data_IF_643400132572
#
_entry.id   IF_643400132572
#
_cell.length_a   1.000
_cell.length_b   1.000
_cell.length_c   1.000
_cell.angle_alpha   90.00
_cell.angle_beta   90.00
_cell.angle_gamma   90.00
#
_symmetry.space_group_name_H-M   'P 1'
#
loop_
_entity.id
_entity.type
_entity.pdbx_description
1 polymer ?
#
# COMPACT_ATOMS: atom_id res chain seq x y z
N UNK A 1 -0.34 -8.70 8.73
CA UNK A 1 0.45 -8.26 9.35
C UNK A 1 2.19 -8.47 8.56
N UNK A 2 3.13 -7.63 9.30
CA UNK A 2 4.46 -8.00 8.39
C UNK A 2 4.75 -9.02 9.05
N UNK A 3 5.96 -9.53 8.15
CA UNK A 3 5.85 -11.18 8.94
C UNK A 3 7.25 -10.42 9.74
N UNK A 4 7.69 -11.78 10.75
CA UNK A 4 8.85 -11.70 11.52
C UNK A 4 10.44 -11.64 11.09
N UNK A 5 10.32 -11.82 9.88
CA UNK A 5 12.03 -12.01 9.01
C UNK A 5 12.14 -10.82 8.15
N UNK A 6 10.88 -10.39 7.82
CA UNK A 6 11.07 -8.85 6.80
C UNK A 6 10.86 -7.84 8.29
N UNK A 7 10.18 -7.90 9.39
CA UNK A 7 10.54 -7.05 10.56
C UNK A 7 11.83 -7.10 11.18
N UNK A 8 12.20 -8.24 11.08
CA UNK A 8 13.73 -7.83 11.37
C UNK A 8 14.54 -7.16 10.76
N UNK A 9 14.15 -8.21 9.03
CA UNK A 9 15.25 -6.85 8.22
C UNK A 9 14.80 -5.29 8.14
N UNK A 10 13.60 -4.77 8.31
CA UNK A 10 13.13 -3.53 8.47
C UNK A 10 14.25 -2.95 9.79
N UNK A 11 14.04 -3.67 11.04
CA UNK A 11 14.54 -3.03 12.33
C UNK A 11 16.15 -3.21 11.98
N UNK A 12 16.82 -4.50 11.82
CA UNK A 12 18.26 -3.99 11.62
C UNK A 12 18.55 -2.78 10.34
N UNK A 13 17.73 -2.72 9.86
CA UNK A 13 18.43 -1.49 8.50
C UNK A 13 17.74 -0.26 9.42
N UNK A 14 17.02 0.18 10.00
CA UNK A 14 16.77 1.28 10.51
C UNK A 14 17.53 1.38 11.97
N UNK A 15 18.13 0.23 12.72
CA UNK A 15 19.20 0.63 13.78
C UNK A 15 20.10 1.15 13.01
N UNK A 16 20.42 0.75 11.86
CA UNK A 16 21.93 1.44 11.61
C UNK A 16 21.68 2.57 10.89
N UNK A 17 20.68 3.36 11.01
CA UNK A 17 20.30 4.55 10.23
C UNK A 17 20.80 5.89 11.42
N UNK A 18 21.82 6.55 11.14
CA UNK A 18 22.01 8.05 12.08
C UNK A 18 20.89 8.84 12.38
N UNK A 19 19.36 8.69 11.92
CA UNK A 19 18.01 9.13 12.40
C UNK A 19 16.97 8.32 12.75
N UNK A 20 15.92 9.30 13.31
CA UNK A 20 14.83 8.77 13.27
C UNK A 20 14.14 8.42 12.48
N UNK A 21 13.40 7.46 13.27
CA UNK A 21 12.35 6.63 12.17
C UNK A 21 11.07 6.66 13.24
N UNK A 22 9.40 6.97 12.49
CA UNK A 22 8.19 7.30 13.03
C UNK A 22 7.54 6.11 12.04
N UNK A 23 7.80 4.67 12.57
CA UNK A 23 6.61 3.66 12.06
C UNK A 23 5.07 3.91 12.68
N UNK A 24 4.27 3.75 11.65
CA UNK A 24 2.57 3.43 12.30
C UNK A 24 3.22 2.03 12.49
N UNK A 25 2.41 1.63 13.41
CA UNK A 25 2.64 -0.10 13.85
C UNK A 25 1.27 -0.41 14.69
N UNK A 26 0.68 -1.31 14.40
CA UNK A 26 -0.73 -1.91 15.61
C UNK A 26 -0.24 -1.61 16.84
N UNK A 27 0.53 -2.20 17.36
CA UNK A 27 0.47 -2.36 18.86
C UNK A 27 1.22 -1.11 19.27
N UNK A 28 1.05 -0.91 20.76
CA UNK A 28 2.60 0.14 21.82
C UNK A 28 3.60 -0.73 21.95
N UNK A 29 4.11 -1.88 21.32
CA UNK A 29 5.27 -2.29 22.01
C UNK A 29 5.56 -3.10 20.42
N UNK A 30 6.86 -3.02 19.73
CA UNK A 30 7.44 -2.93 18.86
C UNK A 30 8.82 -4.23 19.20
N UNK A 31 8.38 -5.88 19.03
CA UNK A 31 9.76 -7.13 19.46
C UNK A 31 10.84 -6.67 18.33
N UNK A 32 12.07 -6.32 19.40
CA UNK A 32 13.13 -5.73 19.08
C UNK A 32 13.11 -4.20 18.50
N UNK A 33 12.60 -3.00 19.17
CA UNK A 33 12.81 -2.16 18.80
C UNK A 33 13.98 -1.28 18.85
N UNK A 34 14.47 -0.84 18.23
CA UNK A 34 15.82 0.25 18.11
C UNK A 34 15.36 1.66 19.02
N UNK A 35 16.40 2.35 19.19
CA UNK A 35 16.04 3.07 20.04
C UNK A 35 15.86 4.64 19.43
N UNK A 36 16.36 3.87 18.06
CA UNK A 36 16.08 5.53 17.23
C UNK A 36 14.49 5.18 16.41
N UNK A 37 14.02 3.89 16.42
CA UNK A 37 12.72 3.79 16.18
C UNK A 37 11.65 4.26 17.28
N UNK A 38 10.84 4.81 16.45
CA UNK A 38 9.54 5.22 17.49
C UNK A 38 8.16 4.88 16.56
N UNK A 39 7.22 3.72 17.51
CA UNK A 39 6.10 3.30 16.69
C UNK A 39 4.66 3.89 17.48
N UNK A 40 3.77 4.25 16.66
CA UNK A 40 2.56 4.34 17.15
C UNK A 40 1.37 4.15 16.35
N UNK A 41 0.07 3.26 16.42
CA UNK A 41 -0.51 2.67 16.77
C UNK A 41 -1.42 3.76 15.33
N UNK A 42 -1.10 5.06 15.54
CA UNK A 42 -1.40 5.99 14.85
C UNK A 42 -0.29 7.38 14.56
N UNK A 43 -0.44 7.92 13.03
CA UNK A 43 0.26 8.60 12.68
C UNK A 43 -0.55 9.58 11.68
N UNK A 44 -0.67 10.81 12.23
CA UNK A 44 -1.32 12.20 11.21
C UNK A 44 -0.06 11.88 10.27
N UNK A 45 -0.32 10.92 9.10
CA UNK A 45 0.86 11.17 8.04
C UNK A 45 0.64 12.72 7.06
N UNK A 46 -0.21 12.85 6.86
CA UNK A 46 -0.26 14.49 5.85
C UNK A 46 0.38 15.98 7.19
N UNK A 47 0.20 15.15 7.97
CA UNK A 47 0.56 16.53 8.84
C UNK A 47 2.09 16.33 9.42
N UNK A 48 2.62 14.98 9.43
CA UNK A 48 3.83 14.82 9.43
C UNK A 48 4.93 14.82 8.59
N UNK A 49 4.25 14.33 7.52
CA UNK A 49 5.19 14.58 6.00
C UNK A 49 5.55 16.02 5.93
N UNK A 50 4.15 17.03 6.18
CA UNK A 50 4.57 18.22 6.58
C UNK A 50 6.01 19.32 7.11
N UNK A 51 6.04 18.36 7.76
CA UNK A 51 7.21 18.80 8.49
C UNK A 51 8.61 18.87 8.18
N UNK A 52 9.17 20.27 8.26
CA UNK A 52 10.42 20.34 7.39
C UNK A 52 11.97 19.55 7.82
N UNK A 53 11.60 19.14 9.19
CA UNK A 53 12.96 17.70 9.08
C UNK A 53 12.25 16.13 8.80
N UNK A 54 11.45 16.17 7.71
CA UNK A 54 10.98 15.09 6.75
C UNK A 54 12.27 14.55 5.62
N UNK A 55 12.28 13.32 5.45
CA UNK A 55 13.38 13.62 4.48
C UNK A 55 13.24 11.97 3.44
N UNK A 56 12.71 10.91 3.77
CA UNK A 56 12.22 10.00 3.22
C UNK A 56 10.85 9.47 3.93
N UNK A 57 9.90 9.24 2.87
CA UNK A 57 8.90 8.49 2.80
C UNK A 57 8.49 7.13 2.81
N UNK A 58 8.89 5.70 3.78
CA UNK A 58 8.57 4.97 2.97
C UNK A 58 7.20 4.40 3.12
N UNK A 59 6.61 3.72 1.64
CA UNK A 59 5.59 3.20 1.65
C UNK A 59 4.91 2.10 0.63
N UNK A 60 3.45 2.10 1.08
CA UNK A 60 3.32 0.39 0.07
C UNK A 60 2.75 1.29 -1.16
N UNK A 61 3.31 2.36 -1.80
CA UNK A 61 3.15 2.76 -3.43
C UNK A 61 1.59 3.07 -3.05
N UNK A 62 0.66 3.03 -2.56
CA UNK A 62 -0.77 3.65 -2.58
C UNK A 62 -0.82 5.05 -3.41
N UNK A 63 -1.60 5.04 -3.95
CA UNK A 63 -1.96 6.53 -5.05
C UNK A 63 -1.86 7.61 -3.97
N UNK A 64 -2.99 7.83 -2.81
CA UNK A 64 -3.20 8.76 -1.90
C UNK A 64 -2.00 8.86 -1.63
N UNK A 65 -1.02 8.23 -0.62
CA UNK A 65 0.00 8.19 -0.10
C UNK A 65 1.14 8.83 -0.45
N UNK A 66 1.12 8.57 -2.16
CA UNK A 66 1.66 9.08 -2.78
C UNK A 66 1.08 10.70 -3.26
N UNK A 67 0.49 11.00 -3.33
CA UNK A 67 -0.16 12.51 -3.42
C UNK A 67 -0.05 13.29 -2.19
N UNK A 68 -0.14 12.49 -1.40
CA UNK A 68 0.51 13.45 0.01
C UNK A 68 1.98 13.51 0.18
N UNK A 69 2.43 12.91 -0.14
CA UNK A 69 4.20 12.96 -0.42
C UNK A 69 5.11 14.20 -1.43
N UNK A 70 3.87 13.89 -2.73
CA UNK A 70 4.19 15.04 -3.64
C UNK A 70 3.60 16.14 -3.12
N UNK A 71 2.70 16.21 -2.51
CA UNK A 71 2.46 17.99 -1.74
C UNK A 71 3.54 18.16 -1.07
N UNK A 72 3.80 17.39 -0.06
CA UNK A 72 5.02 18.45 0.85
C UNK A 72 6.69 18.02 -0.11
N UNK A 73 6.52 17.68 -1.00
CA UNK A 73 7.76 17.29 -1.95
C UNK A 73 8.77 16.80 -0.93
N UNK A 74 8.28 15.38 -0.57
CA UNK A 74 8.85 13.79 0.33
C UNK A 74 9.88 13.00 -1.06
N UNK A 75 10.55 12.89 -0.93
CA UNK A 75 11.04 11.55 -2.00
C UNK A 75 10.57 10.72 -0.82
N UNK A 76 10.21 9.33 -2.30
CA UNK A 76 9.48 8.12 -1.69
C UNK A 76 10.27 6.83 -2.12
N UNK A 77 10.87 5.95 -0.82
CA UNK A 77 10.97 4.65 -1.20
C UNK A 77 9.60 3.60 -0.92
N UNK A 78 9.20 3.37 -2.35
CA UNK A 78 8.16 2.68 -2.56
C UNK A 78 8.57 1.14 -2.09
N UNK A 79 8.20 -0.01 -1.30
CA UNK A 79 7.56 -1.32 -0.82
C UNK A 79 6.63 -1.93 -1.46
N UNK A 80 6.29 -2.01 -2.84
CA UNK A 80 4.76 -2.12 -3.12
C UNK A 80 4.49 -3.84 -2.61
N UNK A 81 3.32 -4.75 -2.91
CA UNK A 81 2.92 -5.43 -2.48
C UNK A 81 2.10 -6.03 -3.66
N UNK A 82 0.83 -5.57 -4.06
CA UNK A 82 -0.12 -5.70 -5.12
C UNK A 82 -0.58 -4.95 -6.07
N UNK A 83 -0.98 -5.17 -7.39
CA UNK A 83 -1.66 -4.21 -8.44
C UNK A 83 -1.10 -3.15 -8.55
N UNK A 84 -2.19 -1.87 -8.43
CA UNK A 84 -1.56 -0.84 -9.07
C UNK A 84 -0.64 -0.08 -8.26
N UNK A 85 0.06 -0.28 -7.26
CA UNK A 85 1.20 -0.22 -6.41
C UNK A 85 2.44 -0.48 -6.89
N UNK A 86 2.55 -1.19 -7.85
CA UNK A 86 3.70 -0.85 -8.53
C UNK A 86 4.04 -0.35 -9.42
N UNK A 87 2.62 -0.09 -10.35
CA UNK A 87 2.56 0.89 -11.57
C UNK A 87 2.83 2.04 -10.96
N UNK A 88 2.75 2.92 -9.41
CA UNK A 88 2.45 3.69 -8.85
C UNK A 88 3.76 4.24 -8.38
N UNK A 89 4.46 3.35 -8.01
CA UNK A 89 5.95 3.51 -7.36
C UNK A 89 7.10 3.74 -8.63
N UNK A 90 6.85 2.57 -10.00
CA UNK A 90 7.38 2.76 -11.24
C UNK A 90 7.49 4.48 -11.80
N UNK A 91 6.14 4.86 -11.39
CA UNK A 91 5.61 6.43 -12.31
C UNK A 91 6.63 7.05 -11.24
N UNK A 92 6.89 7.19 -9.97
CA UNK A 92 7.25 8.23 -9.34
C UNK A 92 9.21 7.86 -8.72
N UNK A 93 9.45 6.93 -9.60
CA UNK A 93 10.92 6.44 -10.09
C UNK A 93 11.12 6.96 -11.44
N UNK A 94 10.51 6.97 -12.24
CA UNK A 94 10.64 7.46 -13.92
C UNK A 94 10.51 9.14 -13.72
N UNK A 95 9.84 9.63 -13.05
CA UNK A 95 9.99 11.20 -12.66
C UNK A 95 10.95 11.68 -11.47
N UNK A 96 12.03 10.72 -10.74
CA UNK A 96 13.07 10.82 -10.14
C UNK A 96 12.96 11.55 -8.70
N UNK A 97 11.68 10.93 -8.01
CA UNK A 97 11.51 11.79 -6.96
C UNK A 97 11.18 10.17 -5.92
N UNK A 98 11.28 8.94 -6.20
CA UNK A 98 11.41 7.88 -5.45
C UNK A 98 12.29 6.60 -6.05
N UNK A 99 12.39 5.76 -5.68
CA UNK A 99 12.42 4.46 -5.99
C UNK A 99 11.51 3.40 -5.59
N UNK A 100 12.08 2.09 -5.96
CA UNK A 100 11.51 0.80 -5.83
C UNK A 100 12.46 -0.08 -5.15
N UNK A 101 11.83 -0.93 -4.10
CA UNK A 101 12.48 -2.00 -3.35
C UNK A 101 11.27 -3.39 -3.44
N UNK A 102 11.36 -4.19 -4.34
CA UNK A 102 10.54 -5.28 -4.43
C UNK A 102 10.37 -6.15 -2.78
N UNK A 103 9.25 -6.26 -2.31
CA UNK A 103 8.72 -6.46 -0.93
C UNK A 103 9.41 -8.37 -0.93
N UNK A 104 9.54 -9.21 -1.60
CA UNK A 104 9.48 -10.37 -2.00
C UNK A 104 10.96 -10.71 -1.56
N UNK A 105 12.01 -10.07 -2.60
CA UNK A 105 13.47 -10.37 -2.89
C UNK A 105 14.26 -9.39 -1.71
N UNK A 106 13.87 -8.09 -1.27
CA UNK A 106 14.70 -7.42 -0.54
C UNK A 106 15.16 -8.24 0.48
N UNK A 107 16.52 -7.50 1.22
CA UNK A 107 16.97 -7.62 2.37
C UNK A 107 17.92 -6.45 3.26
N UNK A 108 18.50 -6.59 4.16
CA UNK A 108 18.96 -5.78 4.97
C UNK A 108 19.69 -4.11 3.86
N UNK A 109 20.66 -5.41 3.29
CA UNK A 109 21.62 -4.26 2.51
C UNK A 109 21.14 -3.37 1.15
N UNK A 110 20.23 -4.19 0.07
CA UNK A 110 19.30 -3.39 -0.64
C UNK A 110 18.82 -2.55 0.40
N UNK A 111 17.59 -2.56 1.55
CA UNK A 111 17.19 -1.51 2.01
C UNK A 111 17.96 -0.56 2.04
N UNK A 112 19.52 -0.59 3.03
CA UNK A 112 19.82 0.59 3.56
C UNK A 112 20.65 1.32 2.16
N UNK A 113 20.98 0.45 1.44
CA UNK A 113 21.32 0.83 0.13
C UNK A 113 20.29 1.82 -0.67
N UNK A 114 19.28 1.55 -1.20
CA UNK A 114 18.17 2.49 -1.46
C UNK A 114 17.77 4.14 -0.54
N UNK A 115 17.97 3.43 0.57
CA UNK A 115 17.65 4.83 1.41
C UNK A 115 18.52 5.44 1.65
N UNK A 116 19.87 5.24 1.33
CA UNK A 116 21.18 5.70 1.38
C UNK A 116 21.29 6.53 -0.03
N UNK A 117 20.93 5.85 -1.16
CA UNK A 117 20.54 6.49 -2.64
C UNK A 117 20.10 7.75 -2.47
N UNK A 118 19.05 7.39 -1.36
CA UNK A 118 18.01 8.75 -1.76
C UNK A 118 18.07 9.75 -0.85
N UNK A 119 18.91 9.61 0.26
CA UNK A 119 19.17 10.43 1.66
C UNK A 119 20.73 11.12 1.10
N UNK A 120 21.34 10.63 0.65
CA UNK A 120 22.64 10.81 0.23
C UNK A 120 23.40 10.98 -1.03
N UNK A 121 22.77 11.09 -2.25
CA UNK A 121 23.21 11.30 -2.87
C UNK A 121 23.19 13.15 -3.27
N UNK A 122 24.18 13.94 -2.76
CA UNK A 122 25.17 14.44 -3.52
C UNK A 122 26.20 13.75 -3.60
N UNK A 123 27.33 13.81 -5.14
CA UNK A 123 28.17 13.22 -5.73
C UNK A 123 29.15 12.45 -5.13
N UNK A 124 29.71 10.92 -5.44
CA UNK A 124 30.93 10.54 -4.97
C UNK A 124 30.39 9.55 -3.94
N UNK A 125 30.53 8.18 -4.07
CA UNK A 125 31.53 7.50 -4.24
C UNK A 125 31.70 6.97 -2.53
N UNK A 126 31.71 5.26 -2.45
CA UNK A 126 32.09 4.27 -3.65
C UNK A 126 31.65 2.73 -2.52
N UNK A 127 31.67 1.69 -2.68
CA UNK A 127 31.80 0.25 -2.60
C UNK A 127 31.16 -0.31 -1.16
N UNK A 128 30.48 -1.30 -1.22
CA UNK A 128 30.33 -2.42 -0.81
C UNK A 128 29.26 -3.11 -1.12
N UNK A 129 28.39 -3.91 -1.63
CA UNK A 129 29.54 -5.33 -1.21
C UNK A 129 28.88 -6.02 -0.48
N UNK A 130 28.01 -7.75 -0.78
CA UNK A 130 27.83 -8.31 -0.20
C UNK A 130 26.86 -9.22 -0.65
N UNK A 131 26.56 -10.78 -1.12
CA UNK A 131 25.51 -11.57 -1.12
C UNK A 131 25.06 -12.19 0.26
N UNK A 132 24.39 -13.30 0.42
CA UNK A 132 23.72 -14.37 -0.36
C UNK A 132 22.43 -14.79 0.16
N UNK A 133 21.84 -15.23 -1.17
CA UNK A 133 20.45 -16.25 -0.93
C UNK A 133 19.45 -16.48 0.20
N UNK A 134 18.05 -16.35 -0.60
CA UNK A 134 16.90 -17.11 0.00
C UNK A 134 17.11 -18.30 1.22
N UNK A 135 15.97 -18.17 1.88
CA UNK A 135 14.26 -19.34 2.13
C UNK A 135 12.77 -18.34 2.28
N UNK A 136 11.90 -19.30 1.98
CA UNK A 136 10.40 -19.05 1.75
C UNK A 136 10.09 -19.55 3.46
N UNK A 137 8.25 -18.89 3.75
CA UNK A 137 7.42 -18.39 2.20
C UNK A 137 6.45 -17.24 3.28
N UNK A 138 4.59 -17.69 2.61
CA UNK A 138 3.87 -17.27 3.38
C UNK A 138 3.50 -15.29 3.41
N UNK A 139 2.13 -15.52 3.33
CA UNK A 139 1.51 -14.17 3.03
C UNK A 139 0.67 -13.96 4.25
N UNK A 140 0.47 -12.28 4.71
CA UNK A 140 -0.33 -11.77 5.38
C UNK A 140 -0.18 -10.32 4.84
N UNK A 141 -1.13 -9.32 4.19
CA UNK A 141 -1.43 -7.53 3.74
C UNK A 141 -1.49 -7.12 5.14
N UNK A 142 -0.62 -6.03 5.13
CA UNK A 142 -0.72 -4.69 5.66
C UNK A 142 0.47 -4.33 5.60
N UNK A 143 0.78 -2.77 5.00
CA UNK A 143 1.95 -2.13 5.35
C UNK A 143 1.13 -0.74 5.67
N UNK A 144 1.66 -0.05 7.00
CA UNK A 144 1.24 1.10 7.85
C UNK A 144 2.70 1.88 7.40
N UNK A 145 2.27 2.92 7.18
CA UNK A 145 3.76 3.94 6.27
C UNK A 145 4.17 4.45 7.18
N UNK A 146 6.09 4.16 6.71
CA UNK A 146 7.29 4.50 7.68
C UNK A 146 7.55 5.71 7.00
N UNK A 147 8.35 6.83 8.02
CA UNK A 147 8.33 7.81 7.76
C UNK A 147 9.89 8.15 8.58
N UNK A 148 10.84 8.36 7.88
CA UNK A 148 12.35 8.51 7.73
C UNK A 148 13.07 9.95 8.51
N UNK A 149 13.00 10.13 9.60
CA UNK A 149 12.74 11.58 10.03
C UNK A 149 14.08 12.01 10.57
N UNK A 150 14.76 13.30 10.20
CA UNK A 150 16.07 13.56 10.41
C UNK A 150 16.47 14.53 11.38
N UNK A 151 16.76 14.60 13.23
CA UNK A 151 17.18 15.35 13.16
C UNK A 151 18.86 15.68 13.07
N UNK A 152 19.23 16.80 12.89
CA UNK A 152 20.64 17.35 12.63
C UNK A 152 21.28 16.83 12.01
N UNK A 153 20.75 16.94 10.72
CA UNK A 153 22.27 16.82 9.92
C UNK A 153 22.12 17.94 8.71
N UNK A 154 22.71 18.56 8.13
CA UNK A 154 22.11 19.53 6.99
C UNK A 154 22.51 19.07 5.55
N UNK A 155 22.20 18.01 5.35
CA UNK A 155 22.36 17.00 4.15
C UNK A 155 22.42 18.20 2.87
N UNK A 156 23.31 18.29 2.23
CA UNK A 156 22.51 19.17 0.65
C UNK A 156 22.14 18.23 -0.06
N UNK A 157 20.97 19.31 -0.48
CA UNK A 157 19.48 18.38 -1.01
C UNK A 157 19.72 17.10 -2.33
N UNK A 158 19.54 15.76 -1.93
CA UNK A 158 19.69 14.88 -2.93
C UNK A 158 19.18 15.12 -4.20
N UNK A 159 19.39 15.23 -5.73
CA UNK A 159 18.47 15.02 -6.89
C UNK A 159 16.66 14.71 -6.51
N UNK A 160 16.96 13.61 -5.61
CA UNK A 160 15.39 12.95 -5.73
C UNK A 160 14.54 14.08 -4.54
N UNK A 161 15.05 14.76 -3.66
CA UNK A 161 14.52 15.98 -2.91
C UNK A 161 13.90 17.06 -3.53
N UNK A 162 14.93 17.19 -4.67
CA UNK A 162 14.55 18.45 -5.73
C UNK A 162 13.65 18.16 -6.58
N UNK A 163 13.99 16.98 -7.14
CA UNK A 163 12.61 16.32 -8.37
C UNK A 163 10.92 16.38 -7.20
N UNK A 164 11.21 15.88 -5.79
CA UNK A 164 9.90 15.82 -4.99
C UNK A 164 9.55 17.24 -5.30
N UNK A 165 10.51 18.28 -4.92
CA UNK A 165 10.00 19.58 -4.96
C UNK A 165 9.79 19.71 -5.77
N UNK A 166 10.17 19.94 -7.14
CA UNK A 166 10.03 20.25 -8.43
C UNK A 166 8.75 19.52 -8.65
N UNK A 167 8.10 18.83 -8.90
CA UNK A 167 6.64 17.57 -9.00
C UNK A 167 6.15 18.31 -7.67
N UNK A 168 6.34 18.69 -6.49
CA UNK A 168 5.55 19.36 -5.78
C UNK A 168 5.10 20.40 -5.85
N UNK A 169 5.43 21.33 -6.25
CA UNK A 169 5.14 23.00 -7.33
C UNK A 169 4.32 22.39 -7.89
N UNK A 170 4.69 21.25 -9.29
CA UNK A 170 3.66 21.69 -10.03
C UNK A 170 2.19 20.39 -10.22
N UNK A 171 2.13 19.58 -8.69
CA UNK A 171 0.97 19.85 -8.24
C UNK A 171 0.11 20.64 -7.35
N UNK A 172 0.71 21.56 -6.92
CA UNK A 172 0.22 22.81 -6.76
C UNK A 172 -0.10 23.80 -7.31
N UNK A 173 0.31 23.83 -8.53
CA UNK A 173 0.13 24.84 -9.24
C UNK A 173 -1.13 24.62 -10.23
N UNK A 174 -2.58 25.36 -9.54
CA UNK A 174 -3.84 25.02 -9.87
C UNK A 174 -4.70 26.72 -10.10
N UNK A 175 -5.58 26.31 -10.57
CA UNK A 175 -5.85 27.87 -10.80
C UNK A 175 -6.93 28.17 -9.83
N UNK A 176 -7.42 27.67 -8.36
CA UNK A 176 -7.88 27.70 -7.28
C UNK A 176 -7.17 27.14 -6.21
N UNK A 177 -7.32 27.68 -5.19
CA UNK A 177 -6.46 27.35 -3.70
C UNK A 177 -7.74 26.05 -3.06
N UNK A 178 -7.48 25.26 -2.30
CA UNK A 178 -8.22 24.22 -1.80
C UNK A 178 -9.71 25.49 -1.12
N UNK A 179 -9.03 26.04 -0.41
CA UNK A 179 -10.02 27.00 0.51
C UNK A 179 -11.06 27.57 -0.77
N UNK A 180 -10.92 28.47 -2.14
CA UNK A 180 -11.57 28.95 -2.84
C UNK A 180 -12.47 27.92 -3.55
N UNK A 181 -12.00 26.30 -3.75
CA UNK A 181 -12.49 25.03 -3.68
C UNK A 181 -13.75 24.86 -3.14
N UNK A 182 -13.20 24.70 -1.98
CA UNK A 182 -14.07 24.51 -0.84
C UNK A 182 -15.38 25.71 -0.65
N UNK A 183 -15.68 26.93 -1.11
CA UNK A 183 -16.54 28.21 -1.08
C UNK A 183 -17.04 27.35 -2.39
N UNK A 184 -16.16 27.25 -3.15
CA UNK A 184 -17.07 26.96 -4.77
C UNK A 184 -18.31 25.72 -4.34
N UNK A 185 -17.91 24.72 -4.05
CA UNK A 185 -18.69 23.43 -3.78
C UNK A 185 -19.59 23.41 -2.82
N UNK A 186 -19.02 24.29 -1.87
CA UNK A 186 -20.31 24.36 -0.97
C UNK A 186 -21.35 25.59 -1.16
N UNK A 187 -20.95 26.88 -1.95
CA UNK A 187 -22.41 27.60 -2.98
C UNK A 187 -22.64 26.90 -3.73
N UNK A 188 -22.23 25.58 -5.12
CA UNK A 188 -23.07 24.74 -5.88
C UNK A 188 -23.73 24.13 -4.87
N UNK A 189 -23.43 23.52 -4.23
CA UNK A 189 -24.21 22.31 -3.34
C UNK A 189 -25.70 23.28 -2.95
N UNK A 190 -25.05 24.53 -2.50
CA UNK A 190 -26.79 25.66 -2.24
C UNK A 190 -27.43 25.84 -3.14
N UNK A 191 -26.64 26.15 -4.24
CA UNK A 191 -27.66 26.87 -5.27
C UNK A 191 -27.94 26.03 -6.61
N UNK A 192 -27.84 24.52 -5.73
CA UNK A 192 -28.45 23.32 -6.88
C UNK A 192 -28.92 22.41 -5.46
N UNK A 193 -29.82 22.83 -4.77
CA UNK A 193 -30.65 22.55 -3.33
C UNK A 193 -30.32 20.97 -3.15
N UNK A 194 -28.88 20.93 -2.71
CA UNK A 194 -28.03 19.51 -2.47
C UNK A 194 -27.57 19.29 -3.40
N UNK A 195 -27.71 19.36 -4.65
CA UNK A 195 -26.70 18.94 -5.85
C UNK A 195 -26.99 17.43 -6.07
N UNK A 196 -28.42 16.96 -6.01
CA UNK A 196 -28.94 15.53 -5.85
C UNK A 196 -28.01 14.75 -7.22
N UNK A 197 -27.94 15.32 -8.57
CA UNK A 197 -27.45 15.06 -9.58
C UNK A 197 -25.80 14.48 -9.51
N UNK A 198 -25.23 14.74 -8.35
CA UNK A 198 -23.57 14.34 -8.27
C UNK A 198 -23.75 13.23 -7.08
N UNK A 199 -24.84 13.23 -6.46
CA UNK A 199 -25.08 11.76 -5.96
C UNK A 199 -24.63 10.79 -6.24
N UNK A 200 -24.51 9.44 -5.99
CA UNK A 200 -23.92 8.33 -6.56
C UNK A 200 -25.41 7.78 -6.72
N UNK A 201 -26.53 6.93 -7.16
CA UNK A 201 -27.43 6.49 -7.09
C UNK A 201 -27.67 5.25 -5.90
N UNK A 202 -26.63 4.77 -5.50
CA UNK A 202 -26.33 3.76 -4.45
C UNK A 202 -26.61 4.79 -2.94
N UNK A 203 -26.59 5.66 -3.29
CA UNK A 203 -26.77 6.64 -1.66
C UNK A 203 -28.21 6.50 -1.36
N UNK A 204 -29.09 6.48 -2.08
CA UNK A 204 -30.75 6.80 -1.92
C UNK A 204 -31.61 5.51 -2.62
N UNK A 205 -30.45 4.37 -2.36
CA UNK A 205 -31.08 2.76 -2.44
C UNK A 205 -31.45 1.76 -1.83
N UNK A 206 -32.94 1.54 -1.56
CA UNK A 206 -33.33 0.78 -0.83
C UNK A 206 -32.13 -0.29 -0.29
N UNK A 207 -32.13 -0.90 0.72
CA UNK A 207 -30.54 -2.17 1.22
C UNK A 207 -31.18 -2.92 0.88
N UNK A 208 -32.10 -3.67 0.13
CA UNK A 208 -32.16 -5.11 -0.34
C UNK A 208 -32.06 -5.07 -1.91
N UNK A 209 -31.90 -3.95 -2.43
CA UNK A 209 -30.82 -3.35 -4.11
C UNK A 209 -29.69 -3.24 -3.77
N UNK A 210 -29.14 -2.32 -2.84
CA UNK A 210 -27.84 -2.32 -2.52
C UNK A 210 -27.31 -3.80 -2.30
N UNK A 211 -28.01 -4.69 -1.29
CA UNK A 211 -27.29 -6.01 -0.88
C UNK A 211 -27.62 -7.01 -2.11
N UNK A 212 -28.32 -6.30 -3.56
CA UNK A 212 -27.89 -7.43 -4.89
C UNK A 212 -29.09 -8.88 -4.08
N UNK A 213 -29.87 -8.87 -3.40
CA UNK A 213 -30.55 -10.06 -3.09
C UNK A 213 -31.00 -10.80 -4.43
N UNK A 214 -31.84 -10.38 -5.08
CA UNK A 214 -31.93 -10.96 -6.52
C UNK A 214 -31.11 -11.89 -7.17
N UNK A 215 -29.71 -11.43 -7.28
CA UNK A 215 -28.62 -11.94 -7.59
C UNK A 215 -28.09 -12.98 -6.54
N UNK A 216 -28.32 -12.96 -5.68
CA UNK A 216 -28.23 -13.75 -4.36
C UNK A 216 -28.49 -15.19 -4.88
N UNK A 217 -29.52 -14.63 -4.68
CA UNK A 217 -31.05 -15.55 -5.23
C UNK A 217 -30.76 -16.87 -6.49
N UNK A 218 -30.36 -16.10 -7.49
CA UNK A 218 -30.53 -16.65 -8.46
C UNK A 218 -29.17 -17.71 -8.99
N UNK A 219 -28.20 -16.77 -8.08
CA UNK A 219 -26.81 -17.47 -7.84
C UNK A 219 -26.88 -18.70 -7.14
N UNK A 220 -27.35 -18.31 -6.19
CA UNK A 220 -27.75 -19.79 -4.83
C UNK A 220 -28.47 -20.58 -5.71
N UNK A 221 -29.85 -20.03 -6.56
CA UNK A 221 -30.41 -21.86 -6.92
C UNK A 221 -30.01 -22.19 -7.39
N UNK A 222 -29.13 -21.19 -8.82
CA UNK A 222 -27.97 -22.35 -9.58
C UNK A 222 -26.99 -22.94 -9.20
N UNK A 223 -26.39 -22.63 -7.92
CA UNK A 223 -25.66 -23.66 -7.57
C UNK A 223 -26.15 -24.66 -6.21
N UNK A 224 -27.15 -24.45 -6.34
CA UNK A 224 -28.57 -26.02 -6.11
C UNK A 224 -28.78 -26.80 -6.47
N UNK A 225 -29.16 -26.07 -8.29
CA UNK A 225 -29.46 -26.76 -9.14
C UNK A 225 -28.50 -27.51 -9.62
N UNK A 226 -26.86 -27.05 -9.98
CA UNK A 226 -25.58 -28.17 -9.77
C UNK A 226 -25.49 -28.82 -8.73
N UNK A 227 -25.77 -29.01 -7.60
CA UNK A 227 -25.62 -29.75 -6.57
C UNK A 227 -26.49 -30.98 -6.39
N UNK A 228 -27.82 -31.00 -6.82
CA UNK A 228 -28.86 -31.65 -7.39
C UNK A 228 -28.38 -32.65 -8.57
N UNK A 229 -27.99 -32.20 -9.37
CA UNK A 229 -27.73 -32.63 -11.10
C UNK A 229 -26.81 -33.41 -10.58
N UNK A 230 -25.21 -33.04 -9.74
CA UNK A 230 -24.26 -33.92 -9.51
C UNK A 230 -24.44 -35.09 -8.46
N UNK A 231 -25.24 -34.91 -7.79
CA UNK A 231 -26.06 -36.05 -6.95
C UNK A 231 -26.61 -37.06 -7.59
N UNK A 232 -27.31 -36.71 -8.25
CA UNK A 232 -28.49 -37.58 -9.10
C UNK A 232 -27.71 -38.30 -10.08
N UNK A 233 -26.87 -37.78 -10.67
CA UNK A 233 -25.55 -38.27 -11.68
C UNK A 233 -24.45 -39.72 -10.68
N UNK A 234 -24.16 -38.81 -9.61
CA UNK A 234 -23.39 -39.96 -8.52
C UNK A 234 -24.28 -40.79 -7.88
N UNK A 235 -25.78 -41.05 -7.74
CA UNK A 235 -26.26 -41.76 -7.23
C UNK A 235 -27.05 -42.91 -8.24
N UNK A 236 -27.19 -42.44 -9.58
CA UNK A 236 -27.33 -42.96 -10.69
C UNK A 236 -25.83 -43.86 -11.32
N UNK A 237 -24.73 -43.34 -10.92
CA UNK A 237 -23.48 -44.12 -11.21
C UNK A 237 -23.97 -45.48 -10.35
N UNK A 238 -23.76 -45.11 -8.89
CA UNK A 238 -24.05 -45.89 -7.67
C UNK A 238 -24.65 -47.15 -8.06
N UNK A 239 -26.10 -46.64 -8.31
CA UNK A 239 -27.07 -47.84 -8.84
C UNK A 239 -26.91 -48.77 -9.80
N UNK A 240 -25.93 -48.14 -10.90
CA UNK A 240 -25.42 -48.87 -12.23
C UNK A 240 -24.76 -50.03 -11.61
N UNK A 241 -22.75 -49.41 -11.06
CA UNK A 241 -22.17 -50.12 -10.25
C UNK A 241 -22.65 -51.07 -10.04
N UNK A 242 -24.16 -51.21 -8.75
CA UNK A 242 -24.56 -52.03 -7.63
C UNK A 242 -25.10 -53.24 -8.84
N UNK A 243 -26.14 -52.28 -9.90
CA UNK A 243 -26.76 -53.59 -11.08
C UNK A 243 -25.35 -54.28 -11.43
N UNK A 244 -24.34 -54.29 -11.66
CA UNK A 244 -23.15 -54.77 -12.53
C UNK A 244 -22.52 -55.46 -11.28
N UNK A 245 -22.39 -55.27 -10.01
CA UNK A 245 -21.76 -56.41 -9.02
C UNK A 245 -22.83 -57.48 -8.70
N UNK A 246 -23.88 -57.12 -8.62
CA UNK A 246 -24.91 -57.98 -8.65
C UNK A 246 -25.39 -59.06 -10.20
N UNK A 247 -24.76 -59.01 -11.13
CA UNK A 247 -24.84 -59.42 -12.40
C UNK A 247 -23.97 -60.77 -12.59
N UNK A 248 -22.90 -60.68 -12.08
CA UNK A 248 -21.86 -61.36 -12.37
C UNK A 248 -21.81 -62.75 -11.89
N UNK A 249 -22.43 -63.84 -12.45
CA UNK A 249 -22.40 -65.41 -11.91
C UNK A 249 -21.37 -65.75 -11.55
N UNK A 250 -20.94 -66.52 -10.56
CA UNK A 250 -19.62 -67.77 -10.75
C UNK A 250 -19.55 -68.14 -11.50
#
# INVERSE_FOLDING_TARGET
>A
MLSEEKRKVFLKAFSSLPCKVFWKWESDHLPGQPSNVEVRKWLLQNYILGHPNIRLFITHAGLLSIQEAIYHGVPILGVPFFADQYTNINKAKDHGFGEKVDFATFTTEILLAKIQKILQNSRVGERAGLSTEKVVSDCSYQIDNIILYKMKFSLPCSSYKENAERISRLFKDQPETPLQKAIFWTEYVLRNNGAHHLRSSSADMPWYQYLLLDVIAVLGTGVILVLLLLYKLLSAVFRLANKTIKKKPN
#
